data_IF_200520282802
#
_entry.id   IF_200520282802
#
_cell.length_a   1.000
_cell.length_b   1.000
_cell.length_c   1.000
_cell.angle_alpha   90.00
_cell.angle_beta   90.00
_cell.angle_gamma   90.00
#
_symmetry.space_group_name_H-M   'P 1'
#
loop_
_entity.id
_entity.type
_entity.pdbx_description
1 polymer ?
#
# COMPACT_ATOMS: atom_id res chain seq x y z
N UNK A 1 48.61 15.71 9.29
CA UNK A 1 48.52 14.89 7.85
C UNK A 1 47.46 13.94 7.72
N UNK A 2 46.25 14.38 8.41
CA UNK A 2 44.79 13.19 8.34
C UNK A 2 44.49 12.78 7.34
N UNK A 3 44.53 11.25 7.33
CA UNK A 3 44.43 10.20 6.35
C UNK A 3 43.00 10.49 6.26
N UNK A 4 42.55 10.94 5.25
CA UNK A 4 41.11 11.24 4.28
C UNK A 4 40.63 9.65 3.98
N UNK A 5 39.97 9.30 5.17
CA UNK A 5 39.01 7.99 4.37
C UNK A 5 38.46 8.38 4.16
N UNK A 6 38.48 7.42 2.64
CA UNK A 6 37.13 7.89 1.72
C UNK A 6 35.94 6.51 2.07
N UNK A 7 34.71 6.71 2.60
CA UNK A 7 33.89 5.33 2.73
C UNK A 7 32.90 5.31 1.41
N UNK A 8 33.00 4.29 1.16
CA UNK A 8 31.34 4.64 -0.11
C UNK A 8 30.25 3.99 0.65
N UNK A 9 29.21 4.05 -0.13
CA UNK A 9 28.04 3.82 0.85
C UNK A 9 27.55 2.13 -0.32
N UNK A 10 28.48 1.73 -1.01
CA UNK A 10 27.99 0.71 -2.12
C UNK A 10 29.67 0.11 -3.00
N UNK A 11 29.16 -0.85 -3.42
CA UNK A 11 30.18 -1.02 -4.45
C UNK A 11 30.15 -0.56 -5.98
N UNK A 12 28.83 -0.15 -5.95
CA UNK A 12 28.17 1.09 -7.49
C UNK A 12 29.10 2.51 -7.40
N UNK A 13 29.14 2.79 -6.49
CA UNK A 13 29.82 4.03 -5.86
C UNK A 13 31.57 4.28 -6.17
N UNK A 14 31.84 3.10 -5.60
CA UNK A 14 33.26 3.21 -5.63
C UNK A 14 33.66 2.73 -7.66
N UNK A 15 33.03 1.79 -8.23
CA UNK A 15 33.39 1.69 -9.31
C UNK A 15 32.79 2.78 -10.47
N UNK A 16 31.78 3.88 -9.67
CA UNK A 16 31.17 4.77 -10.44
C UNK A 16 30.60 4.32 -11.64
N UNK A 17 29.93 3.69 -11.72
CA UNK A 17 29.18 2.99 -12.92
C UNK A 17 28.35 4.12 -13.15
N UNK A 18 28.14 3.81 -14.98
CA UNK A 18 26.87 5.20 -15.63
C UNK A 18 25.60 4.99 -14.82
N UNK A 19 25.25 3.69 -14.66
CA UNK A 19 23.68 3.75 -13.35
C UNK A 19 23.66 4.69 -12.97
N UNK A 20 24.73 4.34 -11.81
CA UNK A 20 24.74 5.26 -10.71
C UNK A 20 25.27 6.79 -10.78
N UNK A 21 25.73 6.95 -11.43
CA UNK A 21 26.22 8.37 -11.99
C UNK A 21 25.26 9.40 -12.52
N UNK A 22 24.00 8.53 -13.17
CA UNK A 22 23.13 9.07 -13.69
C UNK A 22 21.85 9.59 -12.94
N UNK A 23 21.77 8.65 -11.89
CA UNK A 23 20.78 8.68 -10.31
C UNK A 23 21.56 9.36 -9.34
N UNK A 24 22.53 9.46 -8.85
CA UNK A 24 23.38 10.33 -7.92
C UNK A 24 23.22 11.68 -8.26
N UNK A 25 22.67 12.40 -9.52
CA UNK A 25 22.15 13.55 -10.00
C UNK A 25 20.90 13.87 -9.73
N UNK A 26 20.04 12.69 -9.20
CA UNK A 26 18.51 12.79 -8.76
C UNK A 26 18.64 12.78 -7.04
N UNK A 27 17.91 13.62 -6.46
CA UNK A 27 17.28 13.05 -4.94
C UNK A 27 16.19 12.05 -5.01
N UNK A 28 15.54 11.82 -5.93
CA UNK A 28 14.45 10.94 -5.97
C UNK A 28 14.81 9.90 -7.00
N UNK A 29 14.44 8.52 -6.58
CA UNK A 29 14.53 7.45 -7.82
C UNK A 29 14.01 7.36 -8.78
N UNK A 30 12.65 8.09 -8.66
CA UNK A 30 11.50 8.86 -10.16
C UNK A 30 11.52 10.22 -10.13
N UNK A 31 11.81 10.31 -11.71
CA UNK A 31 11.32 12.19 -11.84
C UNK A 31 9.87 12.13 -11.44
N UNK A 32 10.01 13.22 -10.33
CA UNK A 32 8.75 13.56 -9.98
C UNK A 32 7.82 14.25 -11.38
N UNK A 33 7.01 13.98 -12.01
CA UNK A 33 6.68 14.31 -12.71
C UNK A 33 5.94 15.81 -12.41
N UNK A 34 6.80 16.91 -12.11
CA UNK A 34 6.87 18.39 -11.78
C UNK A 34 6.57 19.08 -13.28
N UNK A 35 6.76 18.47 -14.39
CA UNK A 35 6.94 18.86 -15.46
C UNK A 35 5.44 19.18 -16.12
N UNK A 36 4.82 18.18 -15.91
CA UNK A 36 3.59 17.28 -16.54
C UNK A 36 2.34 18.23 -16.23
N UNK A 37 2.67 18.24 -14.50
CA UNK A 37 1.28 19.03 -13.62
C UNK A 37 1.75 20.53 -13.95
N UNK A 38 2.76 21.14 -14.16
CA UNK A 38 2.87 22.65 -14.74
C UNK A 38 2.60 23.12 -16.02
N UNK A 39 2.20 22.06 -17.06
CA UNK A 39 2.35 21.89 -18.61
C UNK A 39 0.33 22.00 -18.23
N UNK A 40 0.07 21.24 -17.34
CA UNK A 40 -1.30 20.78 -17.65
C UNK A 40 -1.87 22.00 -17.13
N UNK A 41 -0.91 22.71 -15.84
CA UNK A 41 -1.55 23.94 -15.12
C UNK A 41 -1.82 25.81 -16.09
N UNK A 42 -1.04 25.02 -17.37
CA UNK A 42 -0.89 26.51 -17.99
C UNK A 42 -0.26 27.12 -17.97
N UNK A 43 1.54 26.88 -16.82
CA UNK A 43 2.23 27.69 -16.37
C UNK A 43 3.62 27.42 -17.07
N UNK A 44 3.15 27.32 -18.40
CA UNK A 44 4.94 26.83 -19.37
C UNK A 44 5.46 28.43 -19.40
N UNK A 45 4.64 29.27 -19.30
CA UNK A 45 4.94 31.47 -19.33
C UNK A 45 5.38 31.89 -18.59
N UNK A 46 6.26 32.43 -18.56
CA UNK A 46 7.42 33.33 -17.44
C UNK A 46 6.28 34.04 -16.37
N UNK A 47 5.63 33.63 -15.77
CA UNK A 47 5.01 34.31 -15.20
C UNK A 47 5.74 34.65 -13.41
N UNK A 48 5.14 35.90 -13.12
CA UNK A 48 6.16 36.46 -11.72
C UNK A 48 5.97 35.21 -10.24
N UNK A 49 6.91 34.82 -9.58
CA UNK A 49 7.24 33.79 -9.32
C UNK A 49 6.36 34.22 -7.81
N UNK A 50 5.71 35.15 -7.62
CA UNK A 50 4.49 35.00 -6.90
C UNK A 50 3.31 34.48 -6.80
N UNK A 51 2.67 34.61 -8.14
CA UNK A 51 1.87 33.90 -8.86
C UNK A 51 2.38 31.84 -9.13
N UNK A 52 3.05 32.20 -9.87
CA UNK A 52 3.88 30.55 -9.83
C UNK A 52 3.61 30.12 -8.36
N UNK A 53 4.26 30.54 -6.97
CA UNK A 53 4.31 30.05 -5.97
C UNK A 53 3.12 29.93 -5.31
N UNK A 54 1.87 30.72 -5.63
CA UNK A 54 0.06 30.82 -5.34
C UNK A 54 -0.09 29.35 -5.92
N UNK A 55 -0.21 29.44 -7.45
CA UNK A 55 -0.45 28.24 -8.17
C UNK A 55 -0.03 26.98 -7.69
N UNK A 56 1.56 26.36 -7.43
CA UNK A 56 2.13 25.63 -6.87
C UNK A 56 1.43 25.08 -5.32
N UNK A 57 1.33 26.11 -5.05
CA UNK A 57 0.98 26.23 -3.08
C UNK A 57 -0.39 25.51 -3.18
N UNK A 58 -1.46 25.65 -4.23
CA UNK A 58 -2.73 25.81 -4.20
C UNK A 58 -3.13 24.12 -4.55
N UNK A 59 -2.41 23.98 -5.96
CA UNK A 59 -1.96 22.11 -5.79
C UNK A 59 -2.06 21.44 -4.63
N UNK A 60 -0.50 21.71 -4.49
CA UNK A 60 -0.08 20.88 -3.45
C UNK A 60 -0.96 20.71 -1.94
N UNK A 61 -2.00 21.69 -1.94
CA UNK A 61 -2.61 22.06 -1.10
C UNK A 61 -4.23 20.89 -1.28
N UNK A 62 -4.44 21.15 -2.56
CA UNK A 62 -5.39 19.84 -3.08
C UNK A 62 -5.45 18.93 -3.22
N UNK A 63 -4.62 18.66 -3.83
CA UNK A 63 -3.62 16.98 -3.78
C UNK A 63 -3.73 16.45 -2.06
N UNK A 64 -2.75 17.05 -1.28
CA UNK A 64 -2.78 16.52 0.13
C UNK A 64 -4.12 16.41 0.60
N UNK A 65 -5.40 17.57 0.46
CA UNK A 65 -6.73 16.80 1.07
C UNK A 65 -7.51 16.08 0.26
N UNK A 66 -6.96 16.03 -0.69
CA UNK A 66 -7.56 14.66 -1.31
C UNK A 66 -7.51 13.23 -1.39
N UNK A 67 -5.55 13.46 -0.97
CA UNK A 67 -4.85 12.24 -0.67
C UNK A 67 -5.27 11.80 0.52
N UNK A 68 -5.92 12.54 1.76
CA UNK A 68 -6.44 12.32 2.28
C UNK A 68 -7.89 11.79 2.72
N UNK A 69 -8.17 10.86 1.79
CA UNK A 69 -9.69 9.88 1.50
C UNK A 69 -9.35 9.28 2.56
N UNK A 70 -10.58 9.20 3.33
CA UNK A 70 -10.99 8.84 4.40
C UNK A 70 -11.28 7.56 4.13
N UNK A 71 -10.05 6.80 5.07
CA UNK A 71 -9.61 4.83 4.81
C UNK A 71 -11.14 4.47 4.95
N UNK A 72 -11.78 3.51 4.51
CA UNK A 72 -13.05 3.23 3.98
C UNK A 72 -13.18 2.73 5.19
N UNK A 73 -14.51 2.68 6.14
CA UNK A 73 -14.36 2.54 7.56
C UNK A 73 -14.83 1.01 7.73
N UNK A 74 -14.46 0.32 8.50
CA UNK A 74 -14.81 -1.52 8.48
C UNK A 74 -15.22 -1.66 9.48
N UNK A 75 -16.87 -1.77 9.20
CA UNK A 75 -17.79 -1.96 10.74
C UNK A 75 -17.28 -3.92 10.61
N UNK A 76 -17.18 -4.19 11.84
CA UNK A 76 -17.62 -5.70 12.64
C UNK A 76 -18.95 -5.53 13.12
N UNK A 77 -19.68 -6.42 12.74
CA UNK A 77 -20.55 -6.47 13.30
C UNK A 77 -20.96 -8.12 14.12
N UNK A 78 -20.66 -8.14 15.43
CA UNK A 78 -20.91 -9.32 16.71
C UNK A 78 -22.29 -9.62 16.63
N UNK A 79 -22.61 -11.14 16.71
CA UNK A 79 -23.65 -12.01 17.01
C UNK A 79 -24.19 -10.98 18.28
N UNK A 80 -26.00 -10.49 18.27
CA UNK A 80 -26.67 -10.03 19.06
C UNK A 80 -27.08 -11.32 20.04
N UNK A 81 -26.83 -12.41 19.73
CA UNK A 81 -27.03 -13.90 20.77
C UNK A 81 -25.95 -13.97 20.23
N UNK A 82 -24.89 -14.61 20.99
CA UNK A 82 -23.58 -15.38 20.83
C UNK A 82 -24.05 -16.86 20.98
N UNK A 83 -24.39 -18.21 20.34
CA UNK A 83 -24.26 -19.33 20.51
C UNK A 83 -23.24 -19.93 21.53
N UNK A 84 -22.67 -21.37 22.45
CA UNK A 84 -22.01 -21.18 23.37
C UNK A 84 -21.28 -22.07 21.84
N UNK A 85 -21.49 -23.22 21.64
CA UNK A 85 -20.45 -23.59 20.33
C UNK A 85 -19.60 -23.19 19.61
N UNK A 86 -20.13 -21.63 19.25
CA UNK A 86 -19.32 -21.03 17.90
C UNK A 86 -18.67 -19.92 18.45
N UNK A 87 -17.16 -19.78 18.54
CA UNK A 87 -15.79 -18.62 18.75
C UNK A 87 -15.57 -18.01 17.45
N UNK A 88 -15.52 -17.15 17.52
CA UNK A 88 -15.00 -15.91 16.06
C UNK A 88 -13.71 -16.06 15.92
N UNK A 89 -13.32 -16.74 14.88
CA UNK A 89 -12.05 -17.03 14.59
C UNK A 89 -11.18 -18.19 14.95
N UNK A 90 -12.17 -19.71 15.50
CA UNK A 90 -11.60 -20.70 15.65
C UNK A 90 -13.10 -21.50 14.71
N UNK A 91 -12.69 -22.95 13.54
CA UNK A 91 -13.37 -22.69 12.85
C UNK A 91 -13.64 -24.32 13.64
N UNK A 92 -15.39 -24.72 13.30
CA UNK A 92 -15.70 -26.10 13.99
C UNK A 92 -15.94 -27.12 12.81
N UNK A 93 -15.84 -28.27 13.09
CA UNK A 93 -16.01 -29.42 12.55
C UNK A 93 -17.26 -30.12 12.68
N UNK A 94 -18.11 -30.28 11.82
CA UNK A 94 -18.97 -31.25 11.77
C UNK A 94 -19.23 -32.41 11.07
N UNK A 95 -19.23 -33.30 12.14
CA UNK A 95 -20.03 -34.77 10.72
C UNK A 95 -20.90 -34.93 10.57
N UNK A 96 -21.16 -34.84 8.87
CA UNK A 96 -22.14 -35.20 8.21
C UNK A 96 -22.22 -36.22 7.42
N UNK A 97 -23.57 -35.92 6.53
CA UNK A 97 -23.62 -37.15 5.34
C UNK A 97 -23.77 -36.41 4.19
N UNK A 98 -22.85 -36.85 2.84
CA UNK A 98 -23.35 -36.76 1.41
C UNK A 98 -23.46 -37.75 0.58
N UNK A 99 -24.51 -38.06 0.09
CA UNK A 99 -25.36 -38.89 -0.63
C UNK A 99 -24.13 -40.45 0.07
N UNK A 100 -24.94 -40.30 1.18
CA UNK A 100 -24.47 -41.77 1.69
C UNK A 100 -22.97 -41.98 2.27
N UNK A 101 -22.25 -41.24 1.57
CA UNK A 101 -20.58 -40.77 2.00
C UNK A 101 -20.69 -40.24 3.81
N UNK A 102 -19.49 -40.59 4.50
CA UNK A 102 -19.66 -39.66 5.41
C UNK A 102 -18.74 -38.58 5.68
N UNK A 103 -19.00 -37.45 5.58
CA UNK A 103 -17.96 -36.20 5.53
C UNK A 103 -18.11 -35.23 6.38
N UNK A 104 -16.39 -34.77 6.74
CA UNK A 104 -15.90 -33.60 8.14
C UNK A 104 -16.46 -32.25 7.11
N UNK A 105 -17.47 -31.79 7.89
CA UNK A 105 -17.77 -29.82 7.05
C UNK A 105 -16.70 -29.19 8.11
N UNK A 106 -15.73 -28.68 7.68
CA UNK A 106 -15.38 -27.32 8.03
C UNK A 106 -15.96 -25.81 8.16
N UNK A 107 -16.53 -25.55 8.96
CA UNK A 107 -17.25 -24.33 9.00
C UNK A 107 -16.70 -23.00 9.77
N UNK A 108 -16.31 -22.14 9.61
CA UNK A 108 -16.26 -20.86 9.84
C UNK A 108 -17.96 -19.88 10.16
N UNK A 109 -17.92 -19.62 12.07
CA UNK A 109 -19.39 -18.78 11.92
C UNK A 109 -20.72 -19.20 11.52
N UNK A 110 -20.64 -20.76 11.21
CA UNK A 110 -21.72 -21.04 10.56
C UNK A 110 -21.70 -20.98 8.65
N UNK A 111 -20.78 -20.39 8.38
CA UNK A 111 -20.52 -20.79 7.07
C UNK A 111 -19.70 -22.38 6.78
N UNK A 112 -19.91 -23.33 6.20
CA UNK A 112 -19.13 -24.28 5.23
C UNK A 112 -17.83 -23.89 4.08
N UNK A 113 -16.77 -24.12 4.71
CA UNK A 113 -15.73 -23.42 4.14
C UNK A 113 -14.96 -24.60 3.57
N UNK A 114 -14.94 -25.97 3.87
CA UNK A 114 -14.13 -27.23 3.54
C UNK A 114 -14.86 -28.67 3.51
N UNK A 115 -14.86 -29.53 2.87
CA UNK A 115 -15.37 -30.69 2.64
C UNK A 115 -14.19 -31.20 2.75
N UNK A 116 -14.39 -32.42 4.15
CA UNK A 116 -12.88 -33.30 4.06
C UNK A 116 -14.18 -34.65 4.17
N UNK A 117 -13.34 -36.23 3.86
CA UNK A 117 -13.75 -37.33 4.37
C UNK A 117 -13.86 -37.41 5.63
N UNK A 118 -14.70 -38.09 6.63
CA UNK A 118 -14.67 -38.57 7.96
C UNK A 118 -14.13 -39.84 7.92
N UNK A 119 -12.65 -39.84 8.88
CA UNK A 119 -12.46 -41.10 8.72
C UNK A 119 -12.85 -42.10 9.66
#
# INVERSE_FOLDING_TARGET
MDSNKKYWKGLEELHQTPAFVKNSKGEFAESIPVEDVLNEAGLSTKTPRRDFLKALGFGLGAVTLAACNRTPVHKAVPYVIKPEEVTPGIPNFYASSFNGQSVLVRTREGRPISLEANP
#
